data_IF_413619217787
#
_entry.id   IF_413619217787
#
_cell.length_a   1.000
_cell.length_b   1.000
_cell.length_c   1.000
_cell.angle_alpha   90.00
_cell.angle_beta   90.00
_cell.angle_gamma   90.00
#
_symmetry.space_group_name_H-M   'P 1'
#
loop_
_entity.id
_entity.type
_entity.pdbx_description
1 polymer ?
#
# COMPACT_ATOMS: atom_id res chain seq x y z
N UNK A 1 -54.61 -39.30 41.30
CA UNK A 1 -54.80 -40.77 39.54
C UNK A 1 -54.60 -39.70 38.32
N UNK A 2 -53.14 -39.78 37.21
CA UNK A 2 -51.51 -40.24 37.56
C UNK A 2 -50.90 -39.37 36.95
N UNK A 3 -49.66 -40.67 36.64
CA UNK A 3 -48.15 -40.28 36.16
C UNK A 3 -48.08 -40.11 35.10
N UNK A 4 -46.78 -39.80 35.25
CA UNK A 4 -46.53 -38.86 33.78
C UNK A 4 -45.79 -39.24 32.21
N UNK A 5 -45.57 -38.68 31.35
CA UNK A 5 -44.78 -38.91 30.05
C UNK A 5 -44.06 -37.94 29.83
N UNK A 6 -42.69 -38.33 30.22
CA UNK A 6 -41.29 -38.09 29.54
C UNK A 6 -40.96 -38.04 28.30
N UNK A 7 -40.30 -36.73 27.61
CA UNK A 7 -40.02 -36.65 26.18
C UNK A 7 -38.50 -35.86 26.08
N UNK A 8 -37.33 -36.23 26.45
CA UNK A 8 -35.66 -35.52 26.70
C UNK A 8 -35.81 -35.13 25.09
N UNK A 9 -35.75 -34.09 24.68
CA UNK A 9 -35.39 -33.00 23.54
C UNK A 9 -33.99 -32.90 23.71
N UNK A 10 -33.47 -33.14 22.92
CA UNK A 10 -31.42 -32.84 22.61
C UNK A 10 -31.47 -31.35 22.19
N UNK A 11 -30.35 -30.41 22.68
CA UNK A 11 -30.55 -29.55 21.53
C UNK A 11 -29.71 -29.29 20.88
N UNK A 12 -30.29 -29.38 19.80
CA UNK A 12 -29.33 -29.04 18.16
C UNK A 12 -28.16 -28.24 18.51
N UNK A 13 -26.92 -28.24 17.77
CA UNK A 13 -26.10 -27.45 18.13
C UNK A 13 -26.29 -26.05 17.48
N UNK A 14 -26.13 -25.08 17.81
CA UNK A 14 -26.14 -23.89 16.72
C UNK A 14 -24.71 -24.51 15.46
N UNK A 15 -25.60 -23.72 14.34
CA UNK A 15 -24.64 -23.70 13.17
C UNK A 15 -24.08 -22.64 13.08
N UNK A 16 -22.59 -22.82 13.60
CA UNK A 16 -21.39 -21.53 13.30
C UNK A 16 -21.51 -21.40 12.11
N UNK A 17 -21.95 -20.16 11.92
CA UNK A 17 -21.82 -19.14 10.97
C UNK A 17 -20.49 -18.94 10.69
N UNK A 18 -20.04 -19.60 9.33
CA UNK A 18 -18.32 -19.26 8.60
C UNK A 18 -18.77 -17.83 8.30
N UNK A 19 -18.15 -16.80 9.37
CA UNK A 19 -17.49 -15.55 8.53
C UNK A 19 -17.07 -15.40 7.55
N UNK A 20 -17.48 -15.45 6.39
CA UNK A 20 -17.53 -15.20 4.90
C UNK A 20 -16.17 -14.34 4.97
N UNK A 21 -14.58 -14.76 4.96
CA UNK A 21 -13.28 -13.98 5.02
C UNK A 21 -14.12 -12.96 3.44
N UNK A 22 -14.33 -11.59 3.94
CA UNK A 22 -14.65 -10.75 2.99
C UNK A 22 -12.99 -10.18 2.53
N UNK A 23 -12.57 -10.58 1.36
CA UNK A 23 -11.70 -9.95 0.56
C UNK A 23 -11.02 -8.34 0.80
N UNK A 24 -10.14 -8.27 1.29
CA UNK A 24 -9.73 -6.51 1.46
C UNK A 24 -9.81 -5.84 -0.30
N UNK A 25 -9.33 -6.99 -1.35
CA UNK A 25 -8.91 -6.28 -2.77
C UNK A 25 -10.16 -6.67 -3.37
N UNK A 26 -10.79 -5.70 -4.03
CA UNK A 26 -11.55 -6.15 -5.11
C UNK A 26 -10.86 -7.28 -6.10
N UNK A 27 -11.31 -8.25 -6.12
CA UNK A 27 -10.11 -9.66 -7.12
C UNK A 27 -10.00 -9.26 -8.27
N UNK A 28 -10.13 -8.42 -9.15
CA UNK A 28 -9.99 -7.54 -10.09
C UNK A 28 -8.73 -6.55 -10.35
N UNK A 29 -8.67 -6.39 -9.02
CA UNK A 29 -7.53 -4.87 -9.33
C UNK A 29 -6.19 -5.39 -8.64
N UNK A 30 -5.89 -6.62 -8.21
CA UNK A 30 -4.30 -6.55 -8.01
C UNK A 30 -3.78 -7.10 -9.41
N UNK A 31 -4.62 -8.26 -10.10
CA UNK A 31 -4.32 -8.61 -11.35
C UNK A 31 -3.32 -8.85 -11.92
N UNK A 32 -3.28 -6.95 -12.40
CA UNK A 32 -2.25 -6.20 -13.57
C UNK A 32 -1.02 -6.13 -13.00
N UNK A 33 -0.97 -5.80 -11.65
CA UNK A 33 0.17 -5.46 -10.59
C UNK A 33 1.16 -6.62 -10.57
N UNK A 34 0.36 -7.86 -10.16
CA UNK A 34 0.76 -9.24 -10.01
C UNK A 34 1.15 -9.68 -11.38
N UNK A 35 0.76 -10.10 -12.71
CA UNK A 35 0.80 -10.34 -13.63
C UNK A 35 2.20 -9.26 -14.35
N UNK A 36 2.31 -7.78 -14.08
CA UNK A 36 3.83 -7.49 -14.11
C UNK A 36 5.14 -7.49 -13.19
N UNK A 37 4.36 -8.37 -11.52
CA UNK A 37 5.70 -8.60 -10.92
C UNK A 37 5.84 -10.27 -11.96
N UNK A 38 4.92 -11.14 -12.43
CA UNK A 38 5.33 -12.23 -12.71
C UNK A 38 6.00 -12.57 -14.46
N UNK A 39 5.64 -11.30 -15.08
CA UNK A 39 6.00 -11.60 -16.69
C UNK A 39 6.51 -9.70 -16.34
N UNK A 40 7.26 -9.51 -16.40
CA UNK A 40 8.29 -8.02 -16.30
C UNK A 40 8.62 -7.55 -17.44
N UNK A 41 7.72 -5.89 -18.12
CA UNK A 41 8.47 -6.16 -19.06
C UNK A 41 10.20 -5.64 -19.25
N UNK A 42 10.51 -6.10 -21.23
CA UNK A 42 11.61 -5.89 -21.23
C UNK A 42 12.59 -4.35 -21.27
N UNK A 43 13.37 -4.08 -20.67
CA UNK A 43 14.20 -2.57 -20.37
C UNK A 43 14.31 -2.35 -22.50
N UNK A 44 14.35 -0.75 -22.15
CA UNK A 44 13.96 -0.31 -21.31
C UNK A 44 12.49 0.37 -20.85
N UNK A 45 11.92 1.09 -19.81
CA UNK A 45 10.24 1.13 -20.04
C UNK A 45 9.75 2.13 -21.28
N UNK A 46 8.51 2.31 -21.31
CA UNK A 46 8.16 2.94 -22.56
C UNK A 46 8.73 3.79 -22.98
N UNK A 47 8.87 4.30 -23.88
CA UNK A 47 9.47 6.32 -24.32
C UNK A 47 9.03 6.99 -23.59
N UNK A 48 7.41 7.05 -23.19
CA UNK A 48 6.72 8.04 -22.28
C UNK A 48 7.21 8.19 -20.82
N UNK A 49 7.47 6.93 -20.70
CA UNK A 49 8.24 6.22 -19.37
C UNK A 49 9.47 6.96 -19.25
N UNK A 50 10.51 6.53 -19.58
CA UNK A 50 11.85 7.02 -19.91
C UNK A 50 11.74 8.32 -20.29
N UNK A 51 11.05 8.94 -20.89
CA UNK A 51 10.87 10.88 -20.99
C UNK A 51 10.88 11.32 -19.61
N UNK A 52 9.69 10.69 -19.09
CA UNK A 52 9.22 11.37 -17.58
C UNK A 52 10.66 10.64 -16.69
N UNK A 53 10.87 9.90 -16.72
CA UNK A 53 12.12 9.58 -15.50
C UNK A 53 13.51 11.02 -15.91
N UNK A 54 13.89 10.56 -17.82
CA UNK A 54 15.36 11.47 -17.45
C UNK A 54 14.39 13.09 -17.56
N UNK A 55 13.49 13.62 -17.57
CA UNK A 55 13.16 14.96 -17.55
C UNK A 55 12.77 15.32 -16.34
N UNK A 56 12.50 14.28 -15.12
CA UNK A 56 12.47 14.71 -13.88
C UNK A 56 13.06 14.12 -13.33
N UNK A 57 14.97 13.46 -13.39
CA UNK A 57 15.37 13.51 -12.54
C UNK A 57 15.26 12.13 -11.78
N UNK A 58 14.09 11.32 -12.09
CA UNK A 58 13.99 10.67 -11.16
C UNK A 58 15.00 9.32 -11.20
N UNK A 59 14.95 8.50 -9.98
CA UNK A 59 16.03 7.47 -9.15
C UNK A 59 15.36 6.63 -8.81
N UNK A 60 15.31 5.34 -8.97
CA UNK A 60 15.01 3.76 -8.52
C UNK A 60 14.70 4.07 -6.81
N UNK A 61 13.61 4.02 -6.25
CA UNK A 61 13.49 3.86 -4.84
C UNK A 61 13.71 3.18 -4.19
N UNK A 62 13.86 3.05 -2.81
CA UNK A 62 14.23 2.29 -2.31
C UNK A 62 12.78 1.11 -1.58
N UNK A 63 11.65 1.76 -1.78
CA UNK A 63 10.33 1.18 -1.77
C UNK A 63 10.29 0.20 -2.78
N UNK A 64 10.44 0.50 -4.02
CA UNK A 64 9.82 0.22 -5.54
C UNK A 64 9.50 1.47 -5.98
N UNK A 65 9.07 1.61 -7.41
CA UNK A 65 9.29 2.88 -8.29
C UNK A 65 10.76 3.68 -8.49
N UNK A 66 10.24 5.15 -8.73
CA UNK A 66 11.10 6.46 -8.98
C UNK A 66 10.97 7.08 -8.24
N UNK A 67 12.13 8.28 -7.91
CA UNK A 67 11.59 8.97 -7.13
C UNK A 67 12.93 10.48 -7.37
N UNK A 68 12.64 11.58 -6.65
CA UNK A 68 13.10 12.77 -6.90
C UNK A 68 12.51 13.65 -5.65
N UNK A 69 13.64 14.12 -5.07
CA UNK A 69 13.27 15.24 -4.03
C UNK A 69 13.27 16.82 -4.79
N UNK A 70 12.58 16.86 -4.66
CA UNK A 70 12.31 18.45 -5.41
C UNK A 70 12.46 20.09 -4.59
N UNK A 71 11.97 19.41 -3.78
CA UNK A 71 12.03 20.59 -2.29
C UNK A 71 12.20 20.04 -0.94
N UNK A 72 13.43 20.83 -0.57
CA UNK A 72 13.41 20.93 1.40
C UNK A 72 13.39 22.21 1.49
N UNK A 73 12.63 22.46 2.39
CA UNK A 73 12.10 23.94 2.98
C UNK A 73 13.38 24.00 3.82
N UNK A 74 14.27 25.26 3.99
CA UNK A 74 15.25 25.69 4.63
C UNK A 74 15.10 25.89 6.10
N UNK A 75 13.80 26.27 6.31
CA UNK A 75 13.09 26.34 7.40
C UNK A 75 13.08 25.31 8.57
N UNK A 76 14.13 25.06 9.69
CA UNK A 76 14.11 23.89 10.53
C UNK A 76 13.83 24.05 12.14
N UNK A 77 12.37 23.32 12.12
CA UNK A 77 11.39 22.83 13.59
C UNK A 77 12.10 21.86 14.26
N UNK A 78 11.33 22.05 15.35
CA UNK A 78 11.54 21.24 16.24
C UNK A 78 11.02 20.20 15.78
N UNK A 79 11.86 18.86 16.19
CA UNK A 79 11.74 17.08 15.82
C UNK A 79 10.68 16.53 16.79
N UNK A 80 9.58 16.58 16.48
CA UNK A 80 8.50 16.26 17.21
C UNK A 80 8.44 14.70 17.58
N UNK A 81 9.73 13.85 16.75
CA UNK A 81 10.05 12.33 16.97
C UNK A 81 11.16 12.02 18.01
N UNK A 82 11.45 13.21 18.49
CA UNK A 82 12.79 13.04 19.13
C UNK A 82 12.45 11.52 20.18
N UNK A 83 11.62 11.91 20.93
CA UNK A 83 11.28 11.25 22.12
C UNK A 83 10.53 9.92 22.21
N UNK A 84 9.95 9.33 20.73
CA UNK A 84 9.43 8.80 20.50
C UNK A 84 10.57 7.17 20.56
N UNK A 85 9.46 6.04 21.05
CA UNK A 85 10.45 4.67 20.47
C UNK A 85 10.61 4.50 19.15
N UNK A 86 11.98 3.48 19.68
CA UNK A 86 12.25 3.15 18.13
C UNK A 86 11.60 2.64 17.14
N UNK A 87 11.81 2.95 15.90
CA UNK A 87 11.25 1.79 15.04
C UNK A 87 11.63 0.74 15.45
N UNK A 88 10.60 -0.56 14.52
CA UNK A 88 10.99 -1.87 14.66
C UNK A 88 12.01 -2.00 13.61
N UNK A 89 12.07 -0.98 12.55
CA UNK A 89 13.05 -1.61 11.52
C UNK A 89 13.46 -0.08 10.29
N UNK A 90 14.19 0.41 11.39
CA UNK A 90 14.26 1.75 11.31
C UNK A 90 15.30 2.14 9.86
N UNK A 91 15.28 2.72 8.93
CA UNK A 91 16.04 2.87 7.68
C UNK A 91 17.72 3.45 7.69
N UNK A 92 17.53 4.64 8.85
CA UNK A 92 18.95 5.11 9.26
C UNK A 92 18.30 5.44 10.83
N UNK A 93 19.82 5.77 11.53
CA UNK A 93 19.45 6.76 12.98
C UNK A 93 20.21 8.00 12.69
N UNK A 94 19.09 8.88 13.69
CA UNK A 94 19.48 10.27 13.32
C UNK A 94 18.62 10.72 14.83
N UNK A 95 19.65 11.64 15.69
CA UNK A 95 19.17 12.14 16.95
C UNK A 95 19.01 13.54 16.81
N UNK A 96 18.85 13.95 15.61
CA UNK A 96 18.87 15.71 15.11
C UNK A 96 17.52 16.23 16.33
N UNK A 97 17.86 17.14 16.98
CA UNK A 97 16.72 17.80 17.60
C UNK A 97 15.65 18.62 16.47
N UNK A 98 15.71 18.77 15.44
CA UNK A 98 15.30 19.44 14.46
C UNK A 98 14.90 18.67 13.18
N UNK A 99 13.87 18.75 12.49
CA UNK A 99 13.34 18.62 10.63
C UNK A 99 13.29 19.76 10.00
N UNK A 100 13.12 19.89 8.84
CA UNK A 100 12.74 20.39 7.61
C UNK A 100 11.68 20.87 7.50
N UNK A 101 10.90 21.84 7.77
CA UNK A 101 9.88 22.45 7.96
C UNK A 101 8.72 21.45 6.88
N UNK A 102 8.78 21.21 5.57
CA UNK A 102 8.48 19.90 4.30
C UNK A 102 9.79 19.55 3.73
N UNK A 103 9.91 18.92 3.14
CA UNK A 103 10.12 18.07 2.02
C UNK A 103 9.13 17.57 0.58
N UNK A 104 9.35 17.96 -0.34
CA UNK A 104 8.72 17.64 -1.46
C UNK A 104 9.35 16.34 -2.43
N UNK A 105 8.60 15.65 -3.37
CA UNK A 105 9.20 13.94 -4.30
C UNK A 105 8.44 14.50 -5.37
N UNK A 106 8.60 14.03 -6.32
CA UNK A 106 8.07 13.23 -7.68
C UNK A 106 8.27 11.98 -6.88
N UNK A 107 7.19 11.30 -7.00
CA UNK A 107 6.90 9.86 -7.23
C UNK A 107 6.59 9.16 -8.31
N UNK A 108 7.57 7.76 -9.17
CA UNK A 108 6.18 6.86 -9.84
C UNK A 108 6.51 5.49 -9.82
N UNK A 109 5.60 4.82 -9.99
CA UNK A 109 5.56 3.84 -9.96
C UNK A 109 5.39 3.14 -11.81
N UNK A 110 5.98 2.63 -11.80
CA UNK A 110 6.07 1.98 -13.64
C UNK A 110 5.27 0.31 -13.59
N UNK A 111 5.31 -0.06 -15.05
CA UNK A 111 5.39 -1.58 -15.23
C UNK A 111 5.90 -1.85 -14.88
N UNK A 112 7.28 -1.67 -15.04
CA UNK A 112 8.77 -2.13 -14.32
C UNK A 112 9.14 -2.27 -13.06
N UNK A 113 8.50 -1.15 -12.12
CA UNK A 113 8.69 -1.08 -10.52
C UNK A 113 7.30 -0.87 -10.30
N UNK A 114 6.37 -1.79 -10.40
CA UNK A 114 4.60 -1.45 -10.16
C UNK A 114 4.06 -1.63 -9.03
N UNK A 115 4.75 -1.29 -8.01
CA UNK A 115 4.89 -1.58 -6.57
C UNK A 115 5.57 -0.34 -5.58
N UNK A 116 5.39 0.04 -4.64
CA UNK A 116 6.05 0.83 -3.61
C UNK A 116 5.18 -0.27 -2.76
N UNK A 117 6.52 -0.94 -1.67
CA UNK A 117 6.12 -2.36 -0.82
C UNK A 117 5.58 -1.18 0.27
N UNK A 118 5.20 -1.74 1.45
CA UNK A 118 4.64 -1.39 2.94
C UNK A 118 5.95 -0.69 3.75
N UNK A 119 5.87 0.91 3.93
CA UNK A 119 6.53 1.21 4.37
C UNK A 119 5.61 2.39 5.14
N UNK A 120 6.22 2.84 6.73
CA UNK A 120 5.58 4.04 7.13
C UNK A 120 6.87 5.18 6.98
N UNK A 121 5.92 6.32 7.65
CA UNK A 121 6.41 7.59 7.70
C UNK A 121 6.22 7.75 9.03
N UNK A 122 7.13 8.70 10.24
CA UNK A 122 6.35 9.22 11.50
C UNK A 122 5.79 10.51 11.24
N UNK A 123 5.93 10.83 10.06
CA UNK A 123 5.54 11.96 9.94
C UNK A 123 4.07 11.57 8.45
N UNK A 124 3.34 13.13 8.54
CA UNK A 124 2.34 12.46 7.97
C UNK A 124 2.89 12.81 6.22
N UNK A 125 1.90 12.03 5.39
CA UNK A 125 2.12 12.63 3.90
C UNK A 125 1.06 13.12 3.28
N UNK A 126 1.16 13.94 2.45
CA UNK A 126 0.00 14.96 1.62
C UNK A 126 0.20 14.42 0.14
N UNK A 127 0.01 13.43 -0.96
CA UNK A 127 0.26 13.16 -1.81
C UNK A 127 -0.96 13.46 -2.98
N UNK A 128 -0.45 13.96 -3.97
CA UNK A 128 -1.34 14.75 -5.11
C UNK A 128 -0.50 14.01 -6.52
N UNK A 129 -2.10 13.46 -7.48
CA UNK A 129 -2.16 13.12 -8.50
C UNK A 129 -1.55 13.72 -9.46
N UNK A 130 -0.82 13.30 -10.35
CA UNK A 130 -0.55 14.02 -11.56
C UNK A 130 -1.36 13.55 -12.72
N UNK A 131 -1.00 12.21 -12.57
CA UNK A 131 -1.62 11.38 -13.68
C UNK A 131 -0.97 9.83 -13.20
N UNK A 132 -2.20 9.17 -13.90
CA UNK A 132 -2.09 7.35 -13.76
C UNK A 132 -3.18 7.13 -13.19
N UNK A 133 -3.18 5.76 -12.80
CA UNK A 133 -4.04 4.89 -11.68
C UNK A 133 -3.38 4.17 -10.74
N UNK A 134 -4.08 4.12 -9.71
CA UNK A 134 -3.44 3.07 -8.81
C UNK A 134 -4.10 2.65 -7.49
N UNK A 135 -3.54 1.70 -6.88
CA UNK A 135 -4.23 1.42 -5.53
C UNK A 135 -3.36 2.09 -4.30
N UNK A 136 -3.88 2.62 -3.24
CA UNK A 136 -3.50 2.01 -2.15
C UNK A 136 -4.15 1.28 -0.89
N UNK A 137 -3.24 0.55 0.01
CA UNK A 137 -3.52 -0.15 1.11
C UNK A 137 -2.57 0.25 2.26
N UNK A 138 -3.44 0.60 2.99
CA UNK A 138 -3.28 1.11 4.09
C UNK A 138 -3.74 0.70 5.24
N UNK A 139 -2.55 0.40 6.78
CA UNK A 139 -2.88 -0.19 8.18
C UNK A 139 -2.50 0.67 9.15
N UNK A 140 -3.78 0.45 9.90
CA UNK A 140 -4.32 1.46 11.01
C UNK A 140 -3.86 0.69 12.22
N UNK A 141 -2.00 1.13 12.24
CA UNK A 141 -1.79 0.34 13.46
C UNK A 141 -2.14 1.22 15.09
N UNK A 142 -2.66 1.96 14.81
CA UNK A 142 -2.87 3.12 15.80
C UNK A 142 -4.61 2.65 16.04
N UNK A 143 -5.28 1.88 15.36
CA UNK A 143 -6.37 1.44 15.59
C UNK A 143 -6.50 -0.07 15.73
N UNK A 144 -5.93 -0.70 16.68
CA UNK A 144 -5.28 -2.31 17.00
C UNK A 144 -6.77 -2.57 17.81
N UNK A 145 -7.74 -3.39 17.34
CA UNK A 145 -8.47 -3.85 18.03
C UNK A 145 -8.07 -4.92 19.58
N UNK A 146 -8.62 -4.33 20.15
CA UNK A 146 -7.71 -4.91 21.98
C UNK A 146 -8.17 -6.56 21.76
N UNK A 147 -9.17 -7.18 21.41
CA UNK A 147 -10.14 -8.57 21.54
C UNK A 147 -8.89 -9.63 20.89
N UNK A 148 -9.03 -8.73 19.39
CA UNK A 148 -8.52 -9.32 18.58
C UNK A 148 -7.16 -9.27 18.14
N UNK A 149 -6.40 -8.44 18.36
CA UNK A 149 -4.97 -8.16 17.98
C UNK A 149 -4.98 -7.30 16.27
N UNK A 150 -6.06 -7.44 16.05
CA UNK A 150 -5.85 -7.01 14.74
C UNK A 150 -6.29 -5.64 13.88
N UNK A 151 -5.43 -5.16 12.86
CA UNK A 151 -5.51 -3.64 12.41
C UNK A 151 -6.60 -3.66 11.41
N UNK A 152 -7.11 -2.30 11.06
CA UNK A 152 -8.01 -1.72 10.24
C UNK A 152 -7.33 -1.98 8.71
N UNK A 153 -7.44 -2.25 7.61
CA UNK A 153 -6.79 -2.15 6.36
C UNK A 153 -8.28 -1.34 5.75
N UNK A 154 -7.47 -0.49 5.53
CA UNK A 154 -8.14 0.58 4.29
C UNK A 154 -7.36 0.80 3.10
N UNK A 155 -8.47 -0.05 1.95
CA UNK A 155 -8.26 0.69 0.63
C UNK A 155 -9.01 1.38 -0.33
N UNK A 156 -8.41 2.09 -1.62
CA UNK A 156 -8.67 2.87 -2.36
C UNK A 156 -8.24 2.97 -3.58
N UNK A 157 -8.96 3.41 -4.99
CA UNK A 157 -8.02 4.02 -5.93
C UNK A 157 -7.82 5.72 -6.21
N UNK A 158 -6.60 5.78 -6.57
CA UNK A 158 -5.84 7.49 -7.06
C UNK A 158 -6.24 7.59 -8.43
N UNK A 159 -6.66 8.03 -8.85
CA UNK A 159 -6.71 8.35 -10.67
C UNK A 159 -7.50 9.23 -10.81
N UNK A 160 -8.38 10.23 -12.24
CA UNK A 160 -8.89 10.98 -12.56
C UNK A 160 -10.39 10.83 -12.18
N UNK A 161 -11.46 9.63 -12.21
CA UNK A 161 -12.24 9.22 -12.20
C UNK A 161 -13.34 9.18 -11.16
N UNK A 162 -13.50 10.72 -10.90
CA UNK A 162 -14.25 11.42 -9.17
C UNK A 162 -15.48 10.60 -9.70
N UNK A 163 -16.27 10.35 -10.84
CA UNK A 163 -17.56 9.60 -10.59
C UNK A 163 -17.50 8.16 -10.13
N UNK A 164 -16.41 7.97 -10.18
CA UNK A 164 -16.17 6.33 -9.20
C UNK A 164 -15.64 6.36 -8.06
N UNK A 165 -15.57 7.83 -7.86
CA UNK A 165 -14.77 8.14 -5.80
C UNK A 165 -13.24 7.92 -6.18
N UNK A 166 -12.51 7.67 -7.28
CA UNK A 166 -11.13 7.76 -7.02
C UNK A 166 -10.63 9.00 -6.88
N UNK A 167 -9.25 9.22 -6.04
CA UNK A 167 -9.01 10.36 -5.45
C UNK A 167 -7.72 11.09 -5.81
N UNK A 168 -7.46 11.96 -6.04
CA UNK A 168 -6.81 12.97 -6.34
C UNK A 168 -5.75 13.52 -5.46
N UNK A 169 -5.91 13.20 -4.62
CA UNK A 169 -5.14 14.30 -3.32
C UNK A 169 -6.06 12.81 -2.15
N UNK A 170 -4.93 12.63 -1.30
CA UNK A 170 -5.25 11.67 -0.28
C UNK A 170 -4.27 12.35 0.70
N UNK A 171 -4.36 11.93 1.98
CA UNK A 171 -3.15 11.89 3.10
C UNK A 171 -3.14 10.60 3.98
N UNK A 172 -2.07 10.48 4.13
CA UNK A 172 -1.34 9.28 5.00
C UNK A 172 -0.86 10.20 6.52
N UNK A 173 -1.64 9.50 7.53
CA UNK A 173 -1.15 10.24 8.78
C UNK A 173 0.03 9.61 8.96
N UNK A 174 1.00 10.14 10.27
CA UNK A 174 2.15 9.53 10.66
C UNK A 174 1.10 8.31 11.02
N UNK A 175 2.97 7.43 11.19
CA UNK A 175 2.86 5.80 11.76
C UNK A 175 1.76 4.89 10.95
N UNK A 176 1.16 5.38 10.08
CA UNK A 176 0.50 4.30 9.25
C UNK A 176 1.06 3.34 8.31
N UNK A 177 1.09 2.27 7.96
CA UNK A 177 1.63 1.54 6.94
C UNK A 177 1.43 1.93 5.70
N UNK A 178 1.96 2.10 4.68
CA UNK A 178 1.12 2.32 3.10
C UNK A 178 2.14 1.27 2.15
N UNK A 179 1.59 1.21 1.37
CA UNK A 179 1.43 0.44 -0.06
C UNK A 179 0.68 0.73 -1.09
N UNK A 180 1.72 1.20 -2.19
CA UNK A 180 0.69 1.16 -3.34
C UNK A 180 1.06 0.49 -4.88
N UNK A 181 0.16 0.05 -5.27
CA UNK A 181 0.66 -0.48 -7.24
C UNK A 181 -0.21 -0.25 -7.93
N UNK A 182 0.14 -0.75 -9.25
CA UNK A 182 -0.25 0.27 -10.47
C UNK A 182 -1.40 -0.43 -11.03
N UNK A 183 -2.68 0.81 -11.55
CA UNK A 183 -3.58 0.24 -12.05
C UNK A 183 -3.60 0.84 -14.00
N UNK A 184 -4.33 -0.17 -14.67
CA UNK A 184 -3.93 0.49 -16.52
C UNK A 184 -4.94 1.58 -15.79
N UNK A 185 -4.01 2.64 -16.80
CA UNK A 185 -4.66 3.71 -17.43
C UNK A 185 -6.36 4.05 -17.58
N UNK A 186 -7.17 3.35 -18.35
CA UNK A 186 -8.22 2.81 -18.56
C UNK A 186 -8.52 1.45 -18.30
N UNK A 187 -9.68 1.10 -17.83
CA UNK A 187 -10.24 -0.47 -17.67
C UNK A 187 -10.76 -0.53 -18.72
N UNK A 188 -10.15 -1.52 -18.50
CA UNK A 188 -10.43 -2.93 -19.82
C UNK A 188 -11.84 -2.72 -20.54
N UNK A 189 -12.23 -1.74 -21.46
CA UNK A 189 -13.73 -2.13 -22.17
C UNK A 189 -14.13 -3.57 -22.29
N UNK A 190 -14.85 -3.83 -21.48
CA UNK A 190 -14.88 -5.32 -22.00
C UNK A 190 -15.70 -5.52 -23.47
N UNK A 191 -14.76 -5.60 -24.34
CA UNK A 191 -14.50 -6.27 -25.97
C UNK A 191 -15.59 -7.42 -26.20
N UNK A 192 -16.72 -7.22 -26.75
CA UNK A 192 -17.16 -8.36 -27.38
C UNK A 192 -16.09 -9.12 -28.30
N UNK A 193 -16.68 -10.04 -28.53
CA UNK A 193 -15.91 -11.80 -28.97
C UNK A 193 -15.21 -11.17 -30.40
N UNK A 194 -14.80 -10.45 -30.45
CA UNK A 194 -13.90 -10.32 -31.75
C UNK A 194 -12.88 -9.31 -31.97
N UNK A 195 -11.35 -10.02 -31.39
CA UNK A 195 -10.56 -10.39 -31.91
C UNK A 195 -9.26 -10.86 -31.21
N UNK A 196 -8.62 -12.10 -31.30
CA UNK A 196 -7.57 -12.57 -30.49
C UNK A 196 -6.63 -11.49 -30.29
N UNK A 197 -6.42 -10.36 -30.24
CA UNK A 197 -5.38 -9.17 -29.78
C UNK A 197 -6.09 -8.44 -28.13
N UNK A 198 -5.28 -8.81 -27.79
CA UNK A 198 -5.32 -8.67 -26.06
C UNK A 198 -5.08 -7.40 -25.74
N UNK A 199 -5.27 -6.17 -26.50
CA UNK A 199 -4.77 -4.89 -26.33
C UNK A 199 -5.46 -4.64 -25.19
N UNK A 200 -4.51 -5.23 -24.10
CA UNK A 200 -4.39 -4.51 -22.61
C UNK A 200 -3.90 -2.74 -22.54
N UNK A 201 -4.41 -2.14 -22.37
CA UNK A 201 -4.28 -0.67 -22.04
C UNK A 201 -3.31 -0.46 -21.08
N UNK A 202 -1.61 -0.26 -21.67
CA UNK A 202 -0.35 -0.47 -20.75
C UNK A 202 -0.30 1.06 -20.39
N UNK A 203 -0.17 0.72 -19.00
CA UNK A 203 -0.29 2.68 -17.97
C UNK A 203 1.55 3.06 -18.70
N UNK A 204 1.31 4.28 -18.67
CA UNK A 204 2.16 5.16 -18.79
C UNK A 204 2.67 5.76 -17.22
N UNK A 205 2.46 4.89 -16.27
CA UNK A 205 2.67 4.41 -14.23
C UNK A 205 2.12 5.60 -14.39
N UNK A 206 2.07 5.60 -12.48
CA UNK A 206 1.34 6.59 -11.43
C UNK A 206 2.31 7.68 -11.51
N UNK A 207 2.10 8.44 -11.71
CA UNK A 207 3.22 9.82 -11.15
C UNK A 207 2.09 11.08 -10.25
N UNK A 208 2.73 10.80 -9.25
CA UNK A 208 2.00 11.36 -8.13
C UNK A 208 3.76 12.58 -7.60
N UNK A 209 3.30 14.18 -6.58
CA UNK A 209 4.17 14.59 -6.01
C UNK A 209 3.76 13.85 -4.26
N UNK A 210 4.76 14.20 -3.23
CA UNK A 210 4.46 13.70 -1.71
C UNK A 210 4.68 14.67 -1.33
N UNK A 211 4.40 15.42 -0.06
CA UNK A 211 5.02 16.37 0.42
C UNK A 211 4.72 15.36 2.20
N UNK A 212 5.83 16.08 2.86
CA UNK A 212 6.33 15.23 4.04
C UNK A 212 6.29 16.68 5.27
N UNK A 213 5.30 16.48 5.91
CA UNK A 213 5.28 17.66 6.68
C UNK A 213 5.56 16.97 8.80
N UNK A 214 6.14 17.41 9.64
CA UNK A 214 7.79 18.08 9.18
C UNK A 214 8.31 17.15 7.53
N UNK A 215 9.30 17.52 7.03
CA UNK A 215 10.38 17.38 6.50
C UNK A 215 10.96 15.73 6.72
N UNK A 216 11.27 14.92 5.12
CA UNK A 216 11.35 13.48 5.31
C UNK A 216 13.11 13.48 5.82
N UNK A 217 13.19 12.35 6.64
CA UNK A 217 14.30 11.81 7.14
C UNK A 217 14.08 10.72 7.25
N UNK A 218 15.55 9.35 6.82
CA UNK A 218 15.30 8.23 6.81
C UNK A 218 14.93 7.87 8.06
N UNK A 219 15.26 8.09 9.36
CA UNK A 219 15.53 7.86 10.59
C UNK A 219 13.98 7.73 11.14
N UNK A 220 12.95 8.44 10.09
CA UNK A 220 11.52 8.74 10.96
C UNK A 220 10.74 7.50 10.20
N UNK A 221 11.42 6.30 8.90
CA UNK A 221 11.10 5.55 8.04
C UNK A 221 11.74 3.73 8.30
N UNK A 222 10.71 3.35 8.17
CA UNK A 222 10.80 1.74 7.92
C UNK A 222 9.87 1.26 7.50
N UNK A 223 10.46 0.02 6.97
CA UNK A 223 9.32 -1.31 6.34
C UNK A 223 8.54 -1.90 7.12
N UNK A 224 7.53 -2.17 6.92
CA UNK A 224 6.57 -3.40 7.46
C UNK A 224 7.41 -4.83 7.26
N UNK A 225 7.86 -5.28 8.45
CA UNK A 225 8.25 -6.50 8.65
C UNK A 225 7.45 -7.91 8.24
N UNK A 226 7.93 -9.01 8.82
CA UNK A 226 6.97 -10.44 8.04
C UNK A 226 5.79 -11.21 9.52
N UNK A 227 6.72 -10.26 10.81
CA UNK A 227 5.90 -10.34 11.47
C UNK A 227 5.20 -9.95 12.00
N UNK A 228 5.44 -8.46 12.25
CA UNK A 228 4.36 -6.91 12.15
C UNK A 228 3.33 -7.77 11.02
N UNK A 229 3.42 -7.88 10.30
CA UNK A 229 2.20 -8.54 9.17
C UNK A 229 1.24 -9.33 10.17
N UNK A 230 1.65 -10.69 10.08
CA UNK A 230 1.36 -11.64 11.40
C UNK A 230 0.54 -11.29 12.37
N UNK A 231 1.42 -10.57 12.55
CA UNK A 231 0.76 -10.23 14.11
C UNK A 231 -0.74 -8.95 13.66
N UNK A 232 -0.35 -8.31 13.13
CA UNK A 232 -1.54 -7.31 12.64
C UNK A 232 -2.68 -7.56 11.88
N UNK A 233 -2.11 -8.88 11.18
CA UNK A 233 -3.45 -9.07 10.23
C UNK A 233 -3.84 -10.86 10.35
N UNK A 234 -5.28 -11.15 9.99
CA UNK A 234 -6.30 -12.39 9.92
C UNK A 234 -4.80 -12.97 9.10
N UNK A 235 -4.96 -14.67 9.22
CA UNK A 235 -4.38 -15.32 7.94
C UNK A 235 -4.62 -15.20 6.46
N UNK A 236 -5.83 -14.60 6.71
CA UNK A 236 -6.41 -14.57 4.77
C UNK A 236 -5.93 -12.74 4.29
N UNK A 237 -5.89 -12.03 5.41
CA UNK A 237 -5.44 -10.66 5.11
C UNK A 237 -3.55 -11.30 4.38
N UNK A 238 -3.12 -11.69 5.41
CA UNK A 238 -1.93 -11.97 5.51
C UNK A 238 -1.10 -12.58 3.58
N UNK A 239 -1.99 -13.70 3.37
CA UNK A 239 -2.13 -14.41 1.58
C UNK A 239 -2.72 -13.57 1.00
N UNK A 240 -3.25 -12.76 1.02
CA UNK A 240 -4.28 -11.21 0.06
C UNK A 240 -2.81 -10.16 -0.25
N UNK A 241 -2.23 -10.14 1.21
CA UNK A 241 -1.38 -8.61 1.10
C UNK A 241 0.22 -8.99 0.97
N UNK A 242 0.32 -10.11 0.94
CA UNK A 242 1.70 -10.50 1.48
C UNK A 242 2.90 -10.17 -0.05
N UNK A 243 2.00 -10.26 -1.15
CA UNK A 243 2.78 -9.39 -1.77
C UNK A 243 3.28 -8.21 -2.41
N UNK A 244 2.68 -7.42 -1.44
CA UNK A 244 3.41 -5.57 -0.91
C UNK A 244 4.29 -5.66 0.08
N UNK A 245 4.72 -6.61 0.46
CA UNK A 245 5.97 -7.06 1.50
C UNK A 245 7.07 -6.77 0.52
N UNK A 246 8.22 -6.29 1.32
CA UNK A 246 9.88 -6.73 0.59
C UNK A 246 10.10 -8.10 0.24
N UNK A 247 10.75 -8.08 -0.72
CA UNK A 247 10.93 -9.72 -1.38
C UNK A 247 11.47 -10.86 -0.03
N UNK A 248 12.78 -9.87 0.52
CA UNK A 248 12.69 -10.72 1.81
C UNK A 248 12.15 -11.03 2.79
N UNK A 249 11.09 -9.72 3.94
CA UNK A 249 10.14 -10.02 4.50
C UNK A 249 9.05 -11.07 3.79
N UNK A 250 8.92 -11.43 2.40
CA UNK A 250 7.71 -12.61 1.62
C UNK A 250 8.60 -13.86 2.10
N UNK A 251 9.77 -13.82 2.33
CA UNK A 251 10.62 -15.31 2.28
C UNK A 251 10.41 -15.75 3.64
N UNK A 252 10.52 -14.84 4.54
CA UNK A 252 9.92 -15.07 5.86
C UNK A 252 9.04 -15.57 6.58
N UNK A 253 7.66 -15.14 5.82
CA UNK A 253 6.56 -15.45 5.67
C UNK A 253 6.64 -17.37 5.18
N UNK A 254 7.29 -17.61 4.75
CA UNK A 254 7.00 -19.05 4.10
C UNK A 254 8.08 -19.77 5.05
N UNK A 255 9.08 -19.45 5.80
CA UNK A 255 10.26 -20.26 6.59
C UNK A 255 9.61 -20.39 8.14
N UNK A 256 7.97 -20.19 8.21
CA UNK A 256 7.30 -20.76 9.41
C UNK A 256 5.95 -21.57 9.41
#
# INVERSE_FOLDING_TARGET
MAQPSSHTGTPSSNSSSSASSSSILPANLPIYALNLLSNPPSRPDSAAIETTISNLNLLEHIEGGYFAETDRDPLLVPNPFQHLPALTNPTAIDDSPTRHASTTIYYLVTPRSPVGHFHRNRARTVHTLHRGRGVYVLLHMERRDERTGKVPVETFVVGHDLAKGERLQWIVEGGIFKASFLLPDAEAKAEGPETGKQGGSVSEGLLISETVVPGFEFADHDFLTAETMRDALTPDQVRELRWLLKRDEQKKLDEV
#
